data_IF_277547167660
#
_entry.id   IF_277547167660
#
_cell.length_a   1.000
_cell.length_b   1.000
_cell.length_c   1.000
_cell.angle_alpha   90.00
_cell.angle_beta   90.00
_cell.angle_gamma   90.00
#
_symmetry.space_group_name_H-M   'P 1'
#
loop_
_entity.id
_entity.type
_entity.pdbx_description
1 polymer ?
#
# COMPACT_ATOMS: atom_id res chain seq x y z
N UNK A 1 -12.76 4.28 -0.27
CA UNK A 1 -11.67 3.36 0.01
C UNK A 1 -10.69 4.60 0.83
N UNK A 2 -9.89 4.04 1.85
CA UNK A 2 -8.79 4.62 2.41
C UNK A 2 -8.14 5.84 1.86
N UNK A 3 -7.81 6.84 1.83
CA UNK A 3 -6.65 7.43 1.56
C UNK A 3 -5.11 7.25 1.77
N UNK A 4 -4.39 7.71 0.90
CA UNK A 4 -3.17 6.85 1.24
C UNK A 4 -2.60 7.82 2.82
N UNK A 5 -2.77 8.63 2.85
CA UNK A 5 -2.44 9.60 3.97
C UNK A 5 -2.53 8.86 5.35
N UNK A 6 -4.00 8.47 5.14
CA UNK A 6 -4.61 7.97 6.11
C UNK A 6 -4.28 6.53 6.38
N UNK A 7 -3.86 6.01 5.61
CA UNK A 7 -3.66 4.51 5.68
C UNK A 7 -2.21 4.06 6.13
N UNK A 8 -1.09 5.21 5.51
CA UNK A 8 0.28 5.45 6.42
C UNK A 8 0.36 5.81 7.77
N UNK A 9 -0.32 6.66 7.94
CA UNK A 9 -0.52 7.07 9.20
C UNK A 9 -1.23 6.19 10.45
N UNK A 10 -1.97 5.34 9.29
CA UNK A 10 -2.70 4.05 10.61
C UNK A 10 -1.63 3.00 11.02
N UNK A 11 -0.63 2.96 9.53
CA UNK A 11 0.44 1.58 9.48
C UNK A 11 1.67 1.56 10.22
N UNK A 12 1.91 3.10 10.12
CA UNK A 12 3.52 4.17 10.66
C UNK A 12 3.26 2.93 12.28
N UNK A 13 2.43 2.92 13.13
CA UNK A 13 2.54 2.51 14.33
C UNK A 13 2.81 1.25 14.75
N UNK A 14 3.75 0.94 15.48
CA UNK A 14 4.21 -0.38 15.32
C UNK A 14 3.19 -1.62 16.31
N UNK A 15 2.91 -1.23 16.84
CA UNK A 15 1.76 -2.24 17.50
C UNK A 15 0.53 -2.41 17.14
N UNK A 16 -0.13 -1.22 15.77
CA UNK A 16 -1.25 -1.57 14.51
C UNK A 16 -0.58 -2.61 14.09
N UNK A 17 0.51 -2.46 13.61
CA UNK A 17 0.92 -3.65 12.40
C UNK A 17 0.97 -5.17 13.45
N UNK A 18 1.21 -4.77 14.54
CA UNK A 18 1.54 -6.29 15.17
C UNK A 18 0.45 -6.93 15.42
N UNK A 19 -0.97 -5.87 15.70
CA UNK A 19 -2.65 -6.61 16.12
C UNK A 19 -2.67 -6.99 14.60
N UNK A 20 -2.59 -6.37 13.54
CA UNK A 20 -2.80 -6.86 11.87
C UNK A 20 -2.34 -7.95 11.64
N UNK A 21 -0.77 -8.25 11.92
CA UNK A 21 0.10 -9.55 11.68
C UNK A 21 -1.13 -10.62 12.99
N UNK A 22 -1.47 -10.36 14.05
CA UNK A 22 -1.97 -11.34 14.72
C UNK A 22 -3.16 -11.81 14.32
N UNK A 23 -4.34 -10.87 13.60
CA UNK A 23 -5.40 -11.09 12.75
C UNK A 23 -5.37 -11.67 11.76
N UNK A 24 -4.22 -11.50 10.76
CA UNK A 24 -4.23 -12.41 9.50
C UNK A 24 -3.96 -13.77 9.80
N UNK A 25 -2.73 -14.42 11.07
CA UNK A 25 -2.82 -15.92 11.13
C UNK A 25 -4.44 -15.69 11.71
N UNK A 26 -5.10 -15.49 12.82
CA UNK A 26 -6.56 -16.06 12.95
C UNK A 26 -7.72 -15.23 13.89
N UNK A 27 -8.58 -14.58 13.50
CA UNK A 27 -9.56 -13.92 14.53
C UNK A 27 -9.40 -14.26 16.20
N UNK A 28 -8.73 -12.53 16.61
CA UNK A 28 -8.84 -12.47 18.32
C UNK A 28 -9.68 -11.62 18.98
N UNK A 29 -10.41 -12.21 19.71
CA UNK A 29 -10.61 -11.04 20.77
C UNK A 29 -9.74 -10.42 21.82
N UNK A 30 -9.74 -9.05 22.41
CA UNK A 30 -8.63 -8.22 22.43
C UNK A 30 -7.88 -8.84 23.66
N UNK A 31 -8.40 -9.48 24.76
CA UNK A 31 -7.49 -10.52 25.57
C UNK A 31 -7.01 -11.17 25.34
N UNK A 32 -6.86 -12.01 24.18
CA UNK A 32 -5.72 -12.43 23.51
C UNK A 32 -4.69 -12.03 23.17
N UNK A 33 -5.24 -10.72 22.11
CA UNK A 33 -4.25 -9.97 21.37
C UNK A 33 -3.01 -9.17 22.88
N UNK A 34 -3.76 -8.99 23.81
CA UNK A 34 -2.97 -8.34 25.12
C UNK A 34 -2.26 -9.32 25.54
N UNK A 35 -2.53 -10.90 25.91
CA UNK A 35 -1.09 -11.16 26.22
C UNK A 35 -0.36 -12.26 24.98
N UNK A 36 -0.50 -11.97 23.62
CA UNK A 36 0.37 -12.41 22.63
C UNK A 36 1.15 -11.13 22.74
N UNK A 37 0.87 -9.91 22.26
CA UNK A 37 1.63 -8.94 22.11
C UNK A 37 2.36 -8.02 22.83
N UNK A 38 1.85 -8.81 24.57
CA UNK A 38 2.81 -7.80 25.58
C UNK A 38 1.95 -6.63 25.40
N UNK A 39 1.04 -6.18 25.24
CA UNK A 39 0.43 -4.82 25.32
C UNK A 39 -1.23 -5.01 25.95
N UNK A 40 -0.96 -3.67 26.96
CA UNK A 40 -2.14 -3.53 27.73
C UNK A 40 -3.50 -3.87 26.96
N UNK A 41 -4.48 -4.54 27.45
CA UNK A 41 -5.96 -4.48 27.12
C UNK A 41 -6.73 -3.86 26.56
N UNK A 42 -6.47 -2.44 27.60
CA UNK A 42 -7.15 -1.30 26.83
C UNK A 42 -6.37 -0.57 25.49
N UNK A 43 -5.16 -0.57 25.43
CA UNK A 43 -4.10 0.10 24.50
C UNK A 43 -4.20 -0.67 23.35
N UNK A 44 -4.55 -2.43 23.34
CA UNK A 44 -5.44 -3.16 22.23
C UNK A 44 -7.02 -2.45 21.74
N UNK A 45 -8.08 -1.95 22.87
CA UNK A 45 -9.04 -1.77 22.41
C UNK A 45 -8.98 -0.08 21.35
N UNK A 46 -8.41 0.41 21.85
CA UNK A 46 -7.95 1.80 21.60
C UNK A 46 -7.08 1.50 19.99
N UNK A 47 -5.97 0.80 19.55
CA UNK A 47 -5.89 0.42 18.55
C UNK A 47 -6.63 -0.37 17.25
N UNK A 48 -7.56 -1.48 18.25
CA UNK A 48 -8.90 -2.25 17.44
C UNK A 48 -9.65 -0.95 16.71
N UNK A 49 -10.11 0.13 17.54
CA UNK A 49 -11.40 0.91 17.31
C UNK A 49 -10.80 1.96 16.20
N UNK A 50 -9.52 2.61 16.43
CA UNK A 50 -9.00 2.75 14.98
C UNK A 50 -8.95 2.26 13.93
N UNK A 51 -8.53 0.78 13.62
CA UNK A 51 -8.04 -0.25 12.43
C UNK A 51 -9.85 -0.29 12.10
N UNK A 52 -10.39 -0.54 12.87
CA UNK A 52 -12.12 -0.88 12.33
C UNK A 52 -12.54 0.39 11.50
N UNK A 53 -12.37 2.03 12.53
CA UNK A 53 -13.03 3.64 11.88
C UNK A 53 -12.39 3.26 10.32
N UNK A 54 -11.23 2.68 10.03
CA UNK A 54 -10.55 2.55 8.92
C UNK A 54 -11.24 1.33 7.69
N UNK A 55 -11.94 0.75 8.33
CA UNK A 55 -11.87 -0.07 7.96
C UNK A 55 -11.16 -1.26 7.14
N UNK A 56 -9.68 -1.43 8.13
CA UNK A 56 -9.28 -1.92 7.72
C UNK A 56 -9.36 -3.71 9.00
N UNK A 57 -9.72 -3.72 9.61
CA UNK A 57 -10.41 -4.75 10.50
C UNK A 57 -12.18 -4.78 10.76
N UNK A 58 -12.60 -6.01 11.21
CA UNK A 58 -14.11 -6.16 11.21
C UNK A 58 -14.24 -6.83 11.80
N UNK A 59 -15.47 -6.93 12.67
CA UNK A 59 -15.65 -7.46 14.46
C UNK A 59 -16.91 -8.44 14.00
N UNK A 60 -17.11 -9.52 14.66
CA UNK A 60 -18.46 -10.43 15.25
C UNK A 60 -18.59 -10.76 16.85
N UNK A 61 -19.87 -11.11 16.49
CA UNK A 61 -19.79 -11.37 18.36
C UNK A 61 -19.84 -13.25 18.49
N UNK A 62 -18.94 -13.94 19.17
CA UNK A 62 -19.19 -15.26 19.45
C UNK A 62 -19.60 -15.64 20.47
N UNK A 63 -20.34 -16.59 20.87
CA UNK A 63 -20.64 -17.04 22.20
C UNK A 63 -19.21 -17.41 22.65
N UNK A 64 -18.87 -17.37 24.37
CA UNK A 64 -18.41 -17.76 24.71
C UNK A 64 -18.01 -19.43 25.39
N UNK A 65 -17.55 -20.71 25.09
CA UNK A 65 -17.17 -21.64 25.14
C UNK A 65 -17.93 -22.16 26.52
N UNK A 66 -16.99 -21.09 27.77
CA UNK A 66 -17.35 -21.40 29.13
C UNK A 66 -18.43 -20.57 29.57
N UNK A 67 -19.87 -20.46 28.92
CA UNK A 67 -20.88 -19.50 29.22
C UNK A 67 -20.50 -18.36 29.78
N UNK A 68 -19.86 -17.90 29.38
CA UNK A 68 -19.38 -16.26 29.88
C UNK A 68 -20.43 -15.60 28.85
N UNK A 69 -19.59 -13.84 29.14
CA UNK A 69 -20.77 -12.81 27.70
C UNK A 69 -19.97 -13.32 26.59
N UNK A 70 -20.82 -12.70 25.74
CA UNK A 70 -20.15 -12.96 24.23
C UNK A 70 -19.33 -11.86 23.75
N UNK A 71 -18.10 -12.90 22.67
CA UNK A 71 -16.56 -12.19 22.94
C UNK A 71 -16.83 -11.69 21.25
N UNK A 72 -16.25 -10.51 21.23
CA UNK A 72 -16.14 -9.65 20.30
C UNK A 72 -14.97 -10.13 19.35
N UNK A 73 -14.84 -11.02 18.49
CA UNK A 73 -13.82 -11.67 17.57
C UNK A 73 -13.50 -10.39 16.77
N UNK A 74 -12.25 -10.16 16.30
CA UNK A 74 -11.82 -9.30 15.26
C UNK A 74 -10.97 -10.12 14.31
N UNK A 75 -11.22 -9.76 13.07
CA UNK A 75 -10.39 -10.61 11.60
C UNK A 75 -10.01 -8.96 10.95
N UNK A 76 -8.89 -9.44 10.23
CA UNK A 76 -8.48 -8.58 9.10
C UNK A 76 -9.93 -8.24 7.95
N UNK A 77 -9.52 -7.36 7.12
CA UNK A 77 -10.42 -6.33 6.32
C UNK A 77 -9.17 -5.83 5.62
N UNK A 78 -8.17 -6.38 5.23
CA UNK A 78 -6.97 -6.20 4.30
C UNK A 78 -7.09 -6.52 3.12
N UNK A 79 -7.03 -5.76 1.86
CA UNK A 79 -6.34 -5.74 0.90
C UNK A 79 -5.80 -5.21 -0.36
N UNK A 80 -4.70 -4.48 0.23
CA UNK A 80 -4.06 -3.12 -0.76
C UNK A 80 -2.71 -3.50 -0.76
N UNK A 81 -1.91 -2.88 -1.67
CA UNK A 81 -0.67 -2.41 -1.55
C UNK A 81 0.06 -1.37 -1.63
N UNK A 82 0.80 -0.64 -1.08
CA UNK A 82 1.38 0.20 -1.53
C UNK A 82 2.97 0.61 -1.89
N UNK A 83 2.90 1.33 -2.73
CA UNK A 83 4.43 1.53 -3.62
C UNK A 83 4.64 2.79 -3.38
N UNK A 84 5.96 3.02 -3.08
CA UNK A 84 6.99 4.15 -2.77
C UNK A 84 8.33 4.06 -3.26
N UNK A 85 8.00 4.30 -4.65
CA UNK A 85 9.72 4.91 -4.79
C UNK A 85 10.21 6.44 -5.03
N UNK A 86 11.59 6.05 -4.18
CA UNK A 86 12.24 7.22 -3.97
C UNK A 86 13.45 7.45 -4.09
N UNK A 87 13.86 8.35 -5.22
CA UNK A 87 15.44 8.65 -5.79
C UNK A 87 15.45 10.18 -5.82
N UNK A 88 16.88 10.82 -6.41
CA UNK A 88 17.38 11.74 -6.31
C UNK A 88 15.79 12.11 -8.14
N UNK A 89 15.27 13.32 -7.98
CA UNK A 89 14.45 13.33 -8.84
C UNK A 89 12.91 12.22 -9.43
N UNK A 90 13.33 11.95 -8.54
CA UNK A 90 11.91 10.85 -8.47
C UNK A 90 11.04 10.70 -7.19
N UNK A 91 9.92 11.16 -7.04
CA UNK A 91 9.27 10.90 -5.86
C UNK A 91 7.96 10.53 -6.33
N UNK A 92 6.85 8.74 -6.28
CA UNK A 92 6.21 8.36 -6.30
C UNK A 92 5.21 7.53 -5.46
N UNK A 93 3.79 7.63 -5.08
CA UNK A 93 3.31 6.89 -4.08
C UNK A 93 1.78 6.53 -4.88
N UNK A 94 1.42 5.29 -4.39
CA UNK A 94 0.81 4.84 -4.93
C UNK A 94 0.04 3.88 -4.39
N UNK A 95 -1.11 3.17 -4.20
CA UNK A 95 -1.86 2.27 -3.30
C UNK A 95 -2.91 1.50 -4.30
N UNK A 96 -2.48 -0.01 -4.46
CA UNK A 96 -3.25 -0.91 -5.43
C UNK A 96 -4.52 -1.37 -4.48
N UNK A 97 -5.43 -1.52 -4.66
CA UNK A 97 -6.76 -2.27 -3.94
C UNK A 97 -7.10 -3.51 -4.78
N UNK A 98 -7.02 -4.50 -4.34
CA UNK A 98 -7.69 -5.60 -4.77
C UNK A 98 -9.06 -6.37 -4.32
N UNK A 99 -9.59 -6.81 -5.73
CA UNK A 99 -11.19 -7.16 -5.21
C UNK A 99 -11.04 -8.09 -4.13
N UNK A 100 -12.28 -7.88 -2.95
CA UNK A 100 -12.23 -8.87 -2.20
C UNK A 100 -13.54 -9.61 -2.29
N UNK A 101 -13.19 -11.00 -2.67
CA UNK A 101 -13.57 -12.25 -3.41
C UNK A 101 -13.65 -13.16 -2.26
N UNK A 102 -13.32 -12.69 -1.41
CA UNK A 102 -13.37 -13.71 -0.02
C UNK A 102 -14.55 -13.41 0.86
N UNK A 103 -15.28 -14.47 0.95
CA UNK A 103 -16.42 -14.59 2.32
C UNK A 103 -15.32 -15.48 3.20
N UNK A 104 -15.41 -14.44 4.54
CA UNK A 104 -14.84 -15.28 5.60
C UNK A 104 -15.94 -16.13 6.38
N UNK A 105 -15.07 -17.40 6.40
CA UNK A 105 -16.41 -18.70 6.63
C UNK A 105 -15.65 -18.59 7.75
N UNK A 106 -15.94 -18.84 9.18
CA UNK A 106 -15.01 -19.66 10.88
C UNK A 106 -15.01 -21.19 10.29
N UNK A 107 -14.09 -21.59 10.05
CA UNK A 107 -13.94 -23.12 10.08
C UNK A 107 -14.25 -23.89 11.46
N UNK A 108 -15.13 -24.86 11.30
CA UNK A 108 -15.19 -26.36 12.14
C UNK A 108 -14.98 -26.89 10.88
N UNK A 109 -13.71 -27.41 11.70
CA UNK A 109 -13.43 -29.17 10.73
C UNK A 109 -12.16 -29.83 11.57
N UNK A 110 -12.68 -31.07 12.27
CA UNK A 110 -11.72 -31.87 12.36
C UNK A 110 -11.15 -32.84 11.22
N UNK A 111 -9.51 -33.27 11.14
CA UNK A 111 -8.99 -32.83 9.76
C UNK A 111 -8.26 -34.31 10.33
N UNK A 112 -8.43 -35.36 9.67
CA UNK A 112 -7.57 -36.88 9.70
C UNK A 112 -6.13 -36.23 9.78
N UNK A 113 -5.09 -36.65 10.25
CA UNK A 113 -4.00 -36.48 10.63
C UNK A 113 -2.78 -36.43 9.32
N UNK A 114 -2.97 -38.08 8.98
CA UNK A 114 -1.65 -38.38 7.76
C UNK A 114 -1.90 -37.44 6.55
N UNK A 115 -3.08 -37.65 5.92
CA UNK A 115 -3.44 -36.36 5.09
C UNK A 115 -3.16 -35.09 5.13
N UNK A 116 -3.29 -34.34 5.99
CA UNK A 116 -2.68 -33.13 6.07
C UNK A 116 -1.48 -32.59 6.27
N UNK A 117 -0.28 -33.92 6.76
CA UNK A 117 1.13 -33.15 6.67
C UNK A 117 1.14 -33.37 5.42
N UNK A 118 1.02 -34.27 4.31
CA UNK A 118 1.44 -34.37 2.88
C UNK A 118 0.82 -33.28 2.38
N UNK A 119 -0.30 -32.51 2.51
CA UNK A 119 -1.24 -30.99 1.65
C UNK A 119 -0.35 -29.80 2.41
N UNK A 120 -0.23 -30.32 4.02
CA UNK A 120 0.96 -28.96 4.05
C UNK A 120 2.10 -28.58 3.50
N UNK A 121 2.88 -29.79 3.04
CA UNK A 121 4.08 -29.67 2.30
C UNK A 121 3.90 -29.18 1.33
N UNK A 122 2.76 -29.86 -0.01
CA UNK A 122 2.29 -29.15 -0.91
C UNK A 122 2.09 -27.47 -1.27
N UNK A 123 1.32 -27.04 -0.11
CA UNK A 123 1.17 -25.82 0.03
C UNK A 123 2.35 -25.10 0.43
N UNK A 124 3.68 -25.41 1.21
CA UNK A 124 4.56 -25.14 0.84
C UNK A 124 5.15 -24.62 -0.39
N UNK A 125 5.08 -25.76 -0.85
CA UNK A 125 5.97 -25.90 -2.72
C UNK A 125 5.29 -24.77 -3.07
N UNK A 126 3.64 -24.78 -3.36
CA UNK A 126 3.03 -23.40 -3.89
C UNK A 126 3.45 -22.60 -3.47
N UNK A 127 3.30 -22.03 -2.22
CA UNK A 127 3.55 -20.51 -1.84
C UNK A 127 4.68 -20.24 -2.34
N UNK A 128 6.06 -21.35 -1.95
CA UNK A 128 7.85 -21.35 -2.36
C UNK A 128 7.92 -20.57 -3.95
N UNK A 129 7.26 -21.23 -4.96
CA UNK A 129 7.14 -20.78 -6.17
C UNK A 129 6.15 -19.68 -6.58
N UNK A 130 5.50 -19.04 -6.19
CA UNK A 130 4.91 -18.13 -6.12
C UNK A 130 5.39 -16.71 -5.87
N UNK A 131 6.71 -17.07 -4.34
CA UNK A 131 7.28 -16.26 -4.14
C UNK A 131 8.39 -15.89 -4.96
N UNK A 132 8.90 -17.26 -4.99
CA UNK A 132 10.20 -16.60 -6.41
C UNK A 132 9.25 -16.11 -7.99
N UNK A 133 8.54 -16.12 -7.94
CA UNK A 133 8.15 -15.15 -9.19
C UNK A 133 8.00 -13.56 -8.80
N UNK A 134 7.06 -14.17 -7.94
CA UNK A 134 6.89 -12.07 -7.26
C UNK A 134 8.50 -11.79 -7.57
N UNK A 135 9.17 -12.63 -6.53
CA UNK A 135 11.15 -11.64 -6.88
C UNK A 135 11.11 -11.63 -8.15
N UNK A 136 11.09 -12.79 -9.07
CA UNK A 136 11.43 -11.90 -10.57
C UNK A 136 10.61 -10.65 -11.12
N UNK A 137 9.83 -10.14 -10.62
CA UNK A 137 8.94 -9.55 -11.26
C UNK A 137 9.59 -8.61 -10.29
N UNK A 138 10.16 -8.13 -9.42
CA UNK A 138 10.61 -7.16 -8.46
C UNK A 138 12.18 -6.79 -8.94
N UNK A 139 12.70 -7.78 -9.42
CA UNK A 139 13.82 -7.65 -10.21
C UNK A 139 13.52 -7.04 -11.66
N UNK A 140 12.39 -7.71 -12.27
CA UNK A 140 12.50 -6.63 -13.64
C UNK A 140 11.46 -4.99 -13.58
N UNK A 141 10.47 -4.75 -12.43
CA UNK A 141 10.45 -3.68 -11.77
C UNK A 141 11.53 -2.49 -11.23
N UNK A 142 12.58 -3.44 -10.64
CA UNK A 142 13.79 -2.42 -10.16
C UNK A 142 14.61 -2.21 -11.36
N UNK A 143 14.83 -2.84 -12.33
CA UNK A 143 15.37 -2.31 -13.32
C UNK A 143 14.89 -1.29 -14.13
N UNK A 144 13.56 -1.31 -14.37
CA UNK A 144 12.46 -0.09 -15.46
C UNK A 144 12.68 0.84 -14.13
N UNK A 145 12.55 1.05 -13.26
CA UNK A 145 12.81 2.14 -11.92
C UNK A 145 14.56 2.70 -12.41
N UNK A 146 15.45 1.85 -12.46
CA UNK A 146 16.37 2.51 -13.04
C UNK A 146 16.35 3.28 -14.42
N UNK A 147 16.36 2.41 -15.53
CA UNK A 147 15.61 3.38 -16.35
C UNK A 147 14.98 4.55 -16.62
N UNK A 148 14.13 4.79 -15.81
CA UNK A 148 13.13 5.52 -15.53
C UNK A 148 13.66 6.97 -14.72
N UNK A 149 14.75 6.50 -14.07
CA UNK A 149 15.71 7.64 -13.09
C UNK A 149 16.44 7.67 -14.27
N UNK A 150 17.42 6.93 -15.02
CA UNK A 150 18.17 7.71 -15.93
C UNK A 150 17.84 8.50 -16.74
N UNK A 151 16.63 8.13 -17.49
CA UNK A 151 15.66 9.45 -18.24
C UNK A 151 15.70 10.26 -17.64
N UNK A 152 14.80 10.41 -16.33
CA UNK A 152 14.34 11.98 -15.33
C UNK A 152 15.84 12.76 -15.23
N UNK A 153 16.74 12.13 -14.80
CA UNK A 153 18.43 12.60 -14.40
C UNK A 153 18.80 13.46 -15.88
N UNK A 154 18.62 12.56 -17.00
CA UNK A 154 19.10 13.57 -18.55
C UNK A 154 18.04 14.63 -18.70
N UNK A 155 16.58 14.28 -18.53
CA UNK A 155 15.74 15.42 -18.52
C UNK A 155 15.58 16.93 -17.66
N UNK A 156 16.29 16.36 -16.29
CA UNK A 156 16.47 17.69 -15.19
C UNK A 156 17.96 18.13 -15.97
N UNK A 157 19.05 17.21 -16.20
CA UNK A 157 20.72 18.16 -16.82
C UNK A 157 20.14 19.05 -17.99
N UNK A 158 18.86 18.66 -18.73
CA UNK A 158 18.83 19.76 -19.83
C UNK A 158 18.11 20.92 -19.27
N UNK A 159 17.38 20.45 -18.43
CA UNK A 159 16.54 21.87 -17.43
C UNK A 159 17.02 22.37 -17.15
N UNK A 160 18.47 22.36 -16.64
CA UNK A 160 19.21 22.91 -15.31
C UNK A 160 19.77 24.12 -16.09
N UNK A 161 19.83 24.33 -17.55
CA UNK A 161 20.39 25.19 -18.27
C UNK A 161 19.25 26.68 -18.39
N UNK A 162 17.82 26.08 -17.62
CA UNK A 162 17.11 27.12 -18.05
C UNK A 162 16.84 27.87 -16.31
N UNK A 163 16.89 29.26 -16.67
CA UNK A 163 17.49 30.41 -15.61
C UNK A 163 15.49 30.53 -14.70
N UNK A 164 14.75 29.74 -15.39
CA UNK A 164 13.30 29.98 -14.78
C UNK A 164 12.87 28.61 -14.25
N UNK A 165 12.40 29.03 -12.85
CA UNK A 165 12.10 27.71 -11.90
C UNK A 165 10.64 27.30 -12.29
N UNK A 166 9.78 28.09 -12.51
CA UNK A 166 8.52 27.83 -13.09
C UNK A 166 8.52 26.95 -14.52
N UNK A 167 9.38 27.13 -15.57
CA UNK A 167 9.42 26.63 -16.36
C UNK A 167 9.83 24.86 -16.06
N UNK A 168 10.92 25.21 -15.09
CA UNK A 168 12.04 23.48 -15.33
C UNK A 168 10.87 22.87 -13.85
N UNK A 169 10.23 24.00 -13.43
CA UNK A 169 8.98 22.97 -12.60
C UNK A 169 7.49 21.86 -13.55
N UNK A 170 7.36 23.21 -14.61
CA UNK A 170 6.38 22.47 -15.62
C UNK A 170 6.83 21.38 -16.56
N UNK A 171 8.11 21.51 -16.94
CA UNK A 171 8.96 20.42 -17.62
C UNK A 171 9.48 18.87 -17.19
N UNK A 172 9.47 19.40 -15.59
CA UNK A 172 9.24 18.52 -14.97
C UNK A 172 8.29 17.11 -14.25
N UNK A 173 7.03 18.15 -14.43
CA UNK A 173 5.66 17.03 -14.59
C UNK A 173 5.35 16.68 -15.79
N UNK A 174 5.29 17.71 -16.29
CA UNK A 174 5.18 17.57 -18.40
C UNK A 174 5.80 15.51 -18.65
N UNK A 175 7.26 15.58 -18.29
CA UNK A 175 8.27 14.63 -18.25
C UNK A 175 8.11 13.14 -17.68
N UNK A 176 7.97 13.62 -15.90
CA UNK A 176 7.68 12.45 -15.34
C UNK A 176 5.94 11.94 -15.11
N UNK A 177 4.86 12.67 -15.60
CA UNK A 177 3.90 12.41 -15.88
C UNK A 177 3.03 12.29 -17.43
N UNK A 178 3.92 11.44 -18.17
CA UNK A 178 3.15 11.53 -19.23
C UNK A 178 1.59 11.12 -19.70
N UNK A 179 1.18 10.82 -18.90
CA UNK A 179 -0.54 10.40 -18.83
C UNK A 179 -1.10 11.51 -18.55
N UNK A 180 -0.73 12.62 -18.26
CA UNK A 180 -1.18 13.32 -18.18
C UNK A 180 -1.12 14.45 -19.45
N UNK A 181 -2.60 15.17 -19.50
CA UNK A 181 -2.38 16.55 -20.21
C UNK A 181 -1.78 18.01 -19.82
N UNK A 182 -2.15 18.78 -20.41
CA UNK A 182 -1.55 20.11 -20.32
C UNK A 182 -2.46 20.93 -19.31
N UNK A 183 -4.06 20.36 -18.95
CA UNK A 183 -4.62 20.96 -18.18
C UNK A 183 -4.29 20.01 -17.02
N UNK A 184 -3.98 18.77 -17.22
CA UNK A 184 -4.12 18.00 -15.91
C UNK A 184 -2.47 17.71 -14.98
N UNK A 185 -1.46 18.97 -15.90
CA UNK A 185 -0.37 19.50 -15.80
C UNK A 185 -0.64 20.58 -14.76
N UNK A 186 -1.55 21.88 -15.04
CA UNK A 186 -1.85 22.90 -14.82
C UNK A 186 -2.68 22.59 -13.63
N UNK A 187 -3.41 21.60 -13.49
CA UNK A 187 -4.41 21.51 -12.12
C UNK A 187 -3.19 20.71 -10.74
N UNK A 188 -2.41 19.76 -11.58
CA UNK A 188 -1.15 19.35 -10.56
C UNK A 188 -0.39 20.46 -9.93
N UNK A 189 0.02 21.45 -10.87
CA UNK A 189 1.22 22.41 -9.98
C UNK A 189 0.49 23.59 -9.75
N UNK A 190 -1.07 23.99 -9.64
CA UNK A 190 -1.99 24.64 -9.54
C UNK A 190 -1.40 25.95 -9.85
N UNK A 191 -1.51 25.90 -11.14
CA UNK A 191 -1.08 26.89 -12.28
C UNK A 191 -2.90 26.85 -13.17
N UNK A 192 -2.77 28.71 -14.17
CA UNK A 192 -3.23 28.54 -15.53
C UNK A 192 -3.14 27.74 -16.18
N UNK A 193 -3.81 26.83 -17.22
CA UNK A 193 -3.50 26.70 -18.61
C UNK A 193 -2.71 27.15 -19.14
N UNK A 194 -3.32 28.52 -19.50
CA UNK A 194 -2.16 29.51 -20.32
C UNK A 194 -0.87 29.87 -19.96
N UNK A 195 -0.43 29.47 -18.87
CA UNK A 195 1.05 29.56 -18.28
C UNK A 195 1.78 28.28 -18.41
N UNK A 196 1.15 27.34 -18.48
CA UNK A 196 1.51 26.21 -19.09
C UNK A 196 1.74 25.74 -20.34
N UNK A 197 0.75 26.06 -20.99
CA UNK A 197 0.94 26.27 -22.82
C UNK A 197 1.97 27.10 -22.97
N UNK A 198 1.79 28.45 -22.03
CA UNK A 198 2.81 29.37 -22.98
C UNK A 198 4.50 28.77 -22.39
N UNK A 199 4.31 28.57 -21.30
CA UNK A 199 6.01 27.98 -20.72
C UNK A 199 6.44 26.85 -21.85
N UNK A 200 6.13 25.95 -22.35
CA UNK A 200 6.47 24.60 -22.81
C UNK A 200 6.49 24.87 -24.17
N UNK A 201 5.37 25.79 -25.60
CA UNK A 201 5.88 26.68 -26.41
C UNK A 201 6.62 27.05 -26.61
N UNK A 202 7.23 28.25 -25.27
CA UNK A 202 8.20 28.88 -25.87
C UNK A 202 9.48 28.21 -25.77
N UNK A 203 9.98 26.75 -24.76
CA UNK A 203 10.48 26.03 -24.70
C UNK A 203 10.68 24.86 -26.07
N UNK A 204 9.69 24.70 -26.54
CA UNK A 204 9.64 23.53 -27.34
C UNK A 204 9.95 24.42 -28.87
N UNK A 205 9.72 25.62 -28.93
CA UNK A 205 10.17 26.61 -30.15
C UNK A 205 11.59 27.37 -29.88
N UNK A 206 12.13 27.09 -28.74
CA UNK A 206 13.68 27.92 -28.33
C UNK A 206 14.29 26.71 -29.02
N UNK A 207 13.94 25.43 -29.53
CA UNK A 207 15.12 24.00 -29.77
C UNK A 207 15.15 24.76 -31.54
N UNK A 208 14.44 24.95 -32.25
CA UNK A 208 14.55 25.33 -34.03
C UNK A 208 15.29 26.38 -34.20
#
# INVERSE_FOLDING_TARGET
MVKLDELLSIIENPARRRILEALAREPHYPLQLSRELGISQQAVMKHLKVLEQYKLVRSYHEKSDLGGPRRRQFYPALNFTIVVDASPNMFTTEVHYREENRVFIPKNREIEDLSTNNRILELRREIAGIEEKLDDLYRQREALILDKESVLEEARSLAENLDDYQLRRILYEFISRPELDLKGIAKALDMRDEVVANALDEWLNWGR
#
